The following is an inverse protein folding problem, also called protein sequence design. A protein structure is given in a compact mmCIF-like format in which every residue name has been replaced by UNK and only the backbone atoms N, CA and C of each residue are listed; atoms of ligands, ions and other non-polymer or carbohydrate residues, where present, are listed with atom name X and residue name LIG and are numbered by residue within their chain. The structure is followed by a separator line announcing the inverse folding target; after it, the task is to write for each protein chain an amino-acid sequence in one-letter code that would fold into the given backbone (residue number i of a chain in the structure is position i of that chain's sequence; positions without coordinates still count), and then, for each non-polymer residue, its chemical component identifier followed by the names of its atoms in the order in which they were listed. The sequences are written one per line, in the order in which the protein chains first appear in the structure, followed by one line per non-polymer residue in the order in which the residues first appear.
data_IF_981023959129
#
_entry.id   IF_981023959129
#
_cell.length_a   1.000
_cell.length_b   1.000
_cell.length_c   1.000
_cell.angle_alpha   90.00
_cell.angle_beta   90.00
_cell.angle_gamma   90.00
#
_symmetry.space_group_name_H-M   'P 1'
#
loop_
_entity.id
_entity.type
_entity.pdbx_description
1 polymer ?
#
# COMPACT_ATOMS: atom_id res chain seq x y z
N UNK A 1 -2.54 9.44 -17.55
CA UNK A 1 -3.47 8.25 -18.19
C UNK A 1 -3.87 6.80 -17.19
N UNK A 2 -2.93 6.84 -16.75
CA UNK A 2 -3.02 4.82 -15.90
C UNK A 2 -4.02 5.76 -15.01
N UNK A 3 -3.90 6.08 -14.16
CA UNK A 3 -4.68 6.74 -12.63
C UNK A 3 -5.98 6.74 -13.77
N UNK A 4 -6.34 7.67 -14.45
CA UNK A 4 -7.50 7.69 -15.07
C UNK A 4 -8.33 6.72 -15.67
N UNK A 5 -7.82 5.59 -16.03
CA UNK A 5 -8.46 4.31 -16.53
C UNK A 5 -8.29 3.10 -15.47
N UNK A 6 -7.45 3.58 -14.59
CA UNK A 6 -6.88 2.21 -13.48
C UNK A 6 -7.99 2.40 -12.29
N UNK A 7 -8.22 3.59 -11.67
CA UNK A 7 -8.90 4.05 -10.56
C UNK A 7 -10.81 3.30 -11.07
N UNK A 8 -11.17 3.60 -11.85
CA UNK A 8 -12.25 3.05 -12.26
C UNK A 8 -12.47 1.60 -11.62
N UNK A 9 -11.65 0.75 -12.54
CA UNK A 9 -11.45 -0.77 -12.22
C UNK A 9 -10.70 -1.07 -11.04
N UNK A 10 -9.86 -0.36 -10.35
CA UNK A 10 -9.42 -0.62 -9.27
C UNK A 10 -10.41 -0.77 -7.87
N UNK A 11 -11.31 0.34 -8.04
CA UNK A 11 -12.55 0.57 -6.90
C UNK A 11 -13.81 -0.21 -7.26
N UNK A 12 -13.93 -0.89 -8.04
CA UNK A 12 -15.00 -1.91 -8.95
C UNK A 12 -14.37 -3.65 -8.35
N UNK A 13 -13.42 -3.37 -7.45
CA UNK A 13 -13.16 -5.07 -6.82
C UNK A 13 -12.38 -6.11 -8.01
N UNK A 14 -12.57 -5.56 -8.99
CA UNK A 14 -11.62 -6.68 -9.87
C UNK A 14 -10.06 -6.62 -9.93
N UNK A 15 -9.43 -8.03 -10.41
CA UNK A 15 -8.50 -8.19 -10.50
C UNK A 15 -7.87 -7.06 -12.03
N UNK A 16 -7.09 -6.78 -11.92
CA UNK A 16 -6.45 -5.32 -13.18
C UNK A 16 -4.56 -5.84 -13.20
N UNK A 17 -4.68 -5.81 -14.48
CA UNK A 17 -3.22 -5.70 -14.57
C UNK A 17 -2.77 -4.09 -15.55
N UNK A 18 -2.32 -3.15 -14.89
CA UNK A 18 -1.74 -1.90 -15.74
C UNK A 18 -0.31 -2.08 -16.26
N UNK A 19 -0.40 -1.70 -16.81
CA UNK A 19 0.92 -1.40 -18.10
C UNK A 19 0.66 0.06 -18.05
N UNK A 20 1.67 1.05 -17.49
CA UNK A 20 2.41 2.34 -18.38
C UNK A 20 4.35 2.28 -18.61
N UNK A 21 4.72 3.18 -18.77
CA UNK A 21 6.19 3.90 -18.64
C UNK A 21 6.55 4.25 -16.92
N UNK A 22 7.73 4.37 -16.90
CA UNK A 22 8.28 4.73 -15.37
C UNK A 22 7.54 6.44 -15.58
N UNK A 23 7.74 6.64 -14.19
CA UNK A 23 7.24 8.02 -13.84
C UNK A 23 5.90 8.36 -14.24
N UNK A 24 5.35 7.74 -14.89
CA UNK A 24 3.78 7.90 -15.34
C UNK A 24 2.84 7.97 -14.19
N UNK A 25 2.99 8.16 -12.68
CA UNK A 25 2.17 7.74 -11.82
C UNK A 25 1.87 6.41 -11.48
N UNK A 26 2.23 5.66 -11.77
CA UNK A 26 1.59 4.06 -11.57
C UNK A 26 1.98 3.93 -9.61
N UNK A 27 2.23 4.41 -8.85
CA UNK A 27 2.05 4.14 -7.43
C UNK A 27 0.59 4.32 -6.95
N UNK A 28 0.67 5.49 -7.43
CA UNK A 28 -0.92 6.27 -6.76
C UNK A 28 -1.69 5.48 -7.49
N UNK A 29 -1.84 4.91 -8.84
CA UNK A 29 -3.10 4.05 -8.97
C UNK A 29 -3.37 3.06 -8.82
N UNK A 30 -2.78 2.43 -7.93
CA UNK A 30 -2.79 1.50 -6.79
C UNK A 30 -3.37 1.90 -5.25
N UNK A 31 -2.60 2.49 -5.19
CA UNK A 31 -2.49 3.06 -3.97
C UNK A 31 -3.39 3.79 -3.15
N UNK A 32 -4.08 4.66 -4.01
CA UNK A 32 -5.51 5.56 -4.04
C UNK A 32 -6.66 4.65 -3.71
N UNK A 33 -6.97 3.86 -4.72
CA UNK A 33 -7.88 2.86 -4.56
C UNK A 33 -7.91 2.04 -3.32
N UNK A 34 -6.58 1.76 -3.00
CA UNK A 34 -6.88 0.65 -1.85
C UNK A 34 -7.12 1.32 -0.76
N UNK A 35 -6.18 2.65 -0.15
CA UNK A 35 -6.73 3.37 0.82
C UNK A 35 -8.66 3.90 1.04
N UNK A 36 -8.69 3.62 0.10
CA UNK A 36 -10.76 3.94 -0.47
C UNK A 36 -11.03 2.29 0.01
N UNK A 37 -10.37 1.07 -0.46
CA UNK A 37 -10.74 -0.37 -0.38
C UNK A 37 -10.55 -0.33 1.00
N UNK A 38 -9.53 -0.27 1.81
CA UNK A 38 -9.64 -0.56 3.49
C UNK A 38 -10.74 0.45 4.16
N UNK A 39 -10.86 2.41 3.76
CA UNK A 39 -11.93 3.06 4.62
C UNK A 39 -13.04 1.92 4.62
N UNK A 40 -13.42 1.06 3.53
CA UNK A 40 -14.92 0.67 3.66
C UNK A 40 -14.77 -0.86 4.17
N UNK A 41 -13.95 -1.44 4.78
CA UNK A 41 -13.81 -2.63 5.91
C UNK A 41 -13.62 -2.79 6.66
N UNK A 42 -14.30 -3.25 7.74
CA UNK A 42 -13.83 -3.16 9.13
C UNK A 42 -12.65 -2.97 9.79
N UNK A 43 -12.73 -2.00 10.93
CA UNK A 43 -11.43 -1.94 11.84
C UNK A 43 -10.53 -3.36 12.10
N UNK A 44 -8.99 -2.67 11.79
CA UNK A 44 -8.48 -4.08 12.08
C UNK A 44 -8.28 -4.54 13.84
N UNK A 45 -8.44 -5.67 14.22
CA UNK A 45 -8.29 -6.16 15.59
C UNK A 45 -6.99 -6.28 15.83
N UNK A 46 -6.69 -6.82 17.05
CA UNK A 46 -5.22 -7.15 17.55
C UNK A 46 -4.99 -8.39 17.16
N UNK A 47 -4.54 -8.53 16.63
CA UNK A 47 -3.55 -10.12 15.86
C UNK A 47 -4.34 -10.08 13.85
N UNK A 48 -4.92 -9.15 13.89
CA UNK A 48 -4.87 -9.24 12.42
C UNK A 48 -3.53 -8.93 11.47
N UNK A 49 -3.87 -9.14 10.41
CA UNK A 49 -2.59 -8.73 9.20
C UNK A 49 -3.04 -7.90 8.35
N UNK A 50 -2.21 -7.26 7.73
CA UNK A 50 -2.83 -5.92 6.71
C UNK A 50 -3.88 -6.23 5.72
N UNK A 51 -4.26 -5.24 5.38
CA UNK A 51 -5.42 -5.51 4.53
C UNK A 51 -4.82 -5.11 3.20
N UNK A 52 -4.10 -4.23 2.57
CA UNK A 52 -3.72 -4.17 1.38
C UNK A 52 -1.67 -4.57 1.55
N UNK A 53 -1.50 -5.29 0.73
CA UNK A 53 -0.48 -6.14 0.69
C UNK A 53 -0.06 -5.60 -0.76
N UNK A 54 1.55 -4.23 -0.40
CA UNK A 54 2.35 -4.54 -2.22
C UNK A 54 3.46 -5.18 -2.00
N UNK A 55 3.58 -5.95 -2.74
CA UNK A 55 5.26 -6.54 -3.23
C UNK A 55 6.17 -5.34 -4.67
N UNK A 56 7.41 -5.59 -3.73
CA UNK A 56 8.43 -5.10 -4.85
C UNK A 56 9.55 -5.75 -5.12
N UNK A 57 10.05 -5.59 -5.79
CA UNK A 57 11.18 -7.19 -6.58
C UNK A 57 12.93 -6.46 -5.51
N UNK A 58 12.90 -5.25 -4.93
CA UNK A 58 14.17 -4.77 -4.34
C UNK A 58 13.71 -3.86 -2.85
N UNK A 59 14.68 -3.49 -2.00
CA UNK A 59 14.27 -2.82 -0.73
C UNK A 59 13.95 -2.02 -0.99
N UNK A 60 14.76 -0.95 -2.06
CA UNK A 60 14.96 0.03 -2.20
C UNK A 60 13.47 0.67 -2.91
N UNK A 61 12.95 -0.13 -3.28
CA UNK A 61 11.43 0.56 -4.54
C UNK A 61 10.49 0.17 -3.46
N UNK A 62 10.66 -1.20 -2.68
CA UNK A 62 9.64 -1.14 -1.26
C UNK A 62 9.78 0.35 -0.66
N UNK A 63 10.46 0.56 -0.09
CA UNK A 63 10.35 1.52 1.09
C UNK A 63 10.04 2.96 0.38
N UNK A 64 10.59 3.18 -1.44
CA UNK A 64 9.98 4.24 -2.35
C UNK A 64 8.34 4.31 -1.96
N UNK A 65 8.06 2.84 -2.01
CA UNK A 65 6.27 2.95 -2.38
C UNK A 65 5.62 3.45 -0.88
N UNK A 66 6.75 3.05 0.05
CA UNK A 66 6.06 2.89 1.77
C UNK A 66 6.06 4.67 1.76
N UNK A 67 7.40 5.23 1.47
CA UNK A 67 6.85 7.15 1.65
C UNK A 67 5.92 7.28 1.05
N UNK A 68 5.57 7.06 -0.17
CA UNK A 68 4.32 7.76 -1.19
C UNK A 68 3.31 7.22 -0.16
N UNK A 69 2.92 5.96 0.29
CA UNK A 69 2.12 5.77 1.00
C UNK A 69 1.90 6.24 2.35
N UNK A 70 2.88 6.28 3.01
CA UNK A 70 2.91 7.30 3.95
C UNK A 70 2.16 8.67 4.24
N UNK A 71 2.55 9.17 3.06
CA UNK A 71 1.90 11.08 2.99
C UNK A 71 0.60 10.80 2.87
N UNK A 72 -0.60 9.99 2.66
CA UNK A 72 -1.24 9.58 1.95
C UNK A 72 -2.28 8.86 2.99
N UNK A 73 -1.97 7.84 3.98
CA UNK A 73 -1.97 7.30 4.98
C UNK A 73 -2.33 8.01 6.26
N UNK A 74 -1.23 8.75 6.55
CA UNK A 74 -1.75 9.63 7.17
C UNK A 74 -3.07 10.53 7.11
N UNK A 75 -2.86 11.24 6.02
CA UNK A 75 -4.13 12.26 5.77
C UNK A 75 -5.98 11.27 6.24
N UNK A 76 -5.61 9.81 5.96
CA UNK A 76 -6.65 9.15 6.02
C UNK A 76 -6.55 8.06 7.52
N UNK A 77 -5.86 8.62 8.60
CA UNK A 77 -5.33 7.90 9.95
C UNK A 77 -5.33 6.14 9.46
N UNK A 78 -4.64 6.59 8.28
CA UNK A 78 -4.31 4.79 8.11
C UNK A 78 -2.76 4.48 8.44
N UNK A 79 -2.46 3.19 8.84
CA UNK A 79 -1.01 2.97 9.11
C UNK A 79 -0.45 2.19 7.83
N UNK A 80 0.99 2.16 7.32
CA UNK A 80 1.65 1.48 6.44
C UNK A 80 3.05 1.26 7.38
N UNK A 81 3.82 0.05 7.36
CA UNK A 81 5.19 -0.18 7.24
C UNK A 81 5.46 -0.85 6.04
N UNK A 82 7.09 -1.01 5.76
CA UNK A 82 7.75 -1.76 4.80
C UNK A 82 8.61 -2.97 5.15
N UNK A 83 8.40 -3.62 5.19
CA UNK A 83 8.86 -5.45 5.32
C UNK A 83 10.18 -5.65 4.09
N UNK A 84 11.27 -5.82 4.95
CA UNK A 84 12.64 -6.33 3.83
C UNK A 84 13.32 -6.67 4.72
N UNK A 85 14.40 -7.86 4.23
CA UNK A 85 15.71 -8.33 4.50
C UNK A 85 16.15 -7.18 5.29
N UNK A 86 18.05 -7.88 5.94
CA UNK A 86 19.00 -6.90 6.13
C UNK A 86 18.94 -5.86 6.56
N UNK A 87 17.56 -5.40 7.40
CA UNK A 87 17.42 -4.06 8.05
C UNK A 87 16.58 -5.07 9.47
N UNK A 88 17.11 -4.38 10.59
CA UNK A 88 16.86 -5.30 12.20
C UNK A 88 15.47 -5.41 11.99
N UNK A 89 15.13 -7.07 12.36
CA UNK A 89 13.72 -7.21 12.39
C UNK A 89 12.44 -6.86 13.42
N UNK A 90 13.45 -6.67 14.38
CA UNK A 90 12.44 -6.04 15.57
C UNK A 90 11.72 -4.59 15.52
N UNK A 91 11.92 -3.85 15.02
CA UNK A 91 11.35 -2.96 14.66
C UNK A 91 10.08 -2.86 13.51
N UNK A 92 10.45 -4.19 12.63
CA UNK A 92 9.69 -4.47 11.92
C UNK A 92 8.43 -4.85 12.46
N UNK A 93 8.49 -5.90 13.43
CA UNK A 93 7.97 -6.63 13.84
C UNK A 93 7.17 -6.16 14.92
N UNK A 94 7.57 -5.09 15.49
CA UNK A 94 6.28 -4.53 16.44
C UNK A 94 5.66 -3.39 15.44
N UNK A 95 6.16 -2.91 14.46
CA UNK A 95 5.10 -2.24 13.54
C UNK A 95 3.86 -3.14 12.90
N UNK A 96 4.23 -4.53 12.66
CA UNK A 96 3.32 -5.15 12.48
C UNK A 96 2.08 -5.55 13.65
N UNK A 97 2.70 -5.89 14.80
CA UNK A 97 1.68 -5.86 16.14
C UNK A 97 1.18 -4.99 16.49
N UNK A 98 1.85 -3.83 15.58
CA UNK A 98 0.81 -2.85 16.07
C UNK A 98 -0.30 -1.80 15.36
N UNK A 99 -0.60 -2.85 14.21
CA UNK A 99 -1.25 -2.63 13.13
C UNK A 99 -0.49 -1.61 11.92
N UNK A 100 0.53 -2.48 11.93
CA UNK A 100 1.85 -1.58 10.80
C UNK A 100 1.67 -0.51 9.46
#
# INVERSE_FOLDING_TARGET
AIQAQGWPVALSGLDMVGVAQTGSGKTLSYLLPAIVHINHQPFLERGDGPICLVLAPTRELAQQVQQVAAEYCRACRLKSTCIYGGAPKGPQIRDLERGG
#
